data_IF_483718190687
#
_entry.id   IF_483718190687
#
_cell.length_a   1.000
_cell.length_b   1.000
_cell.length_c   1.000
_cell.angle_alpha   90.00
_cell.angle_beta   90.00
_cell.angle_gamma   90.00
#
_symmetry.space_group_name_H-M   'P 1'
#
loop_
_entity.id
_entity.type
_entity.pdbx_description
1 polymer ?
#
# COMPACT_ATOMS: atom_id res chain seq x y z
N UNK A 1 8.20 67.21 -8.68
CA UNK A 1 7.33 66.52 -7.77
C UNK A 1 6.55 65.47 -8.82
N UNK A 2 7.23 64.03 -7.96
CA UNK A 2 6.03 62.97 -8.11
C UNK A 2 5.94 62.41 -9.88
N UNK A 3 6.98 61.32 -9.79
CA UNK A 3 6.83 60.33 -10.88
C UNK A 3 5.59 59.05 -10.49
N UNK A 4 5.19 59.44 -11.39
CA UNK A 4 4.11 57.91 -11.54
C UNK A 4 4.24 56.54 -10.50
N UNK A 5 3.73 56.40 -9.41
CA UNK A 5 3.15 54.88 -8.54
C UNK A 5 2.76 53.98 -9.95
N UNK A 6 3.84 52.99 -9.99
CA UNK A 6 3.87 51.99 -9.90
C UNK A 6 3.04 50.92 -9.65
N UNK A 7 1.80 50.58 -9.88
CA UNK A 7 0.65 49.26 -9.73
C UNK A 7 1.04 48.18 -9.34
N UNK A 8 1.54 48.02 -8.01
CA UNK A 8 1.68 46.78 -7.34
C UNK A 8 0.18 45.59 -7.42
N UNK A 9 1.10 44.54 -8.94
CA UNK A 9 -0.06 43.54 -8.99
C UNK A 9 -0.44 42.89 -7.95
N UNK A 10 -1.93 42.71 -7.27
CA UNK A 10 -2.04 41.96 -5.98
C UNK A 10 -2.43 41.03 -6.77
N UNK A 11 -1.74 39.63 -6.73
CA UNK A 11 -1.98 38.53 -7.13
C UNK A 11 -2.70 37.33 -5.83
N UNK A 12 -3.85 37.31 -6.10
CA UNK A 12 -4.66 36.76 -5.08
C UNK A 12 -4.22 35.35 -4.63
N UNK A 13 -4.29 35.04 -2.99
CA UNK A 13 -3.97 33.62 -2.63
C UNK A 13 -5.72 32.96 -2.93
N UNK A 14 -5.05 31.99 -4.26
CA UNK A 14 -5.91 30.80 -4.37
C UNK A 14 -6.18 29.52 -3.20
N UNK A 15 -7.53 29.37 -2.76
CA UNK A 15 -8.06 28.36 -2.32
C UNK A 15 -7.42 27.73 -0.69
N UNK A 16 -5.99 27.49 -1.41
CA UNK A 16 -5.02 26.37 -0.45
C UNK A 16 -3.45 27.30 0.04
N UNK A 17 -3.81 28.93 0.11
CA UNK A 17 -2.95 30.01 1.10
C UNK A 17 -1.80 29.98 0.07
N UNK A 18 -1.61 28.93 -1.16
CA UNK A 18 -0.23 29.54 -1.50
C UNK A 18 0.12 30.61 -2.38
N UNK A 19 1.02 31.08 -2.98
CA UNK A 19 1.30 32.10 -4.37
C UNK A 19 1.49 31.15 -5.23
N UNK A 20 1.18 31.97 -6.60
CA UNK A 20 1.63 31.66 -7.40
C UNK A 20 2.96 31.03 -7.85
N UNK A 21 4.17 32.03 -7.59
CA UNK A 21 5.54 31.05 -7.15
C UNK A 21 5.45 30.22 -6.02
N UNK A 22 4.67 30.03 -5.66
CA UNK A 22 5.08 28.23 -4.59
C UNK A 22 4.75 27.45 -5.44
N UNK A 23 3.21 27.72 -5.78
CA UNK A 23 2.78 26.06 -6.64
C UNK A 23 3.94 26.05 -7.70
N UNK A 24 4.64 27.32 -8.71
CA UNK A 24 5.44 26.96 -9.49
C UNK A 24 6.46 25.82 -8.91
N UNK A 25 6.73 26.39 -7.65
CA UNK A 25 8.06 25.65 -7.29
C UNK A 25 7.76 24.24 -6.77
N UNK A 26 6.74 24.30 -6.17
CA UNK A 26 6.28 23.04 -5.75
C UNK A 26 5.78 21.89 -7.18
N UNK A 27 5.71 22.04 -8.40
CA UNK A 27 5.54 21.64 -9.67
C UNK A 27 7.48 21.28 -9.67
N UNK A 28 7.95 21.80 -9.81
CA UNK A 28 9.68 21.75 -10.90
C UNK A 28 10.07 20.76 -8.86
N UNK A 29 10.17 20.80 -7.78
CA UNK A 29 10.21 19.69 -6.79
C UNK A 29 9.41 18.56 -6.93
N UNK A 30 8.31 18.36 -7.59
CA UNK A 30 7.63 17.30 -7.28
C UNK A 30 7.83 16.33 -8.33
N UNK A 31 8.78 17.01 -9.84
CA UNK A 31 9.53 16.25 -10.82
C UNK A 31 11.10 16.17 -9.82
N UNK A 32 11.55 15.70 -9.04
CA UNK A 32 12.58 15.88 -8.23
C UNK A 32 13.74 16.68 -8.77
N UNK A 33 13.59 17.60 -8.91
CA UNK A 33 14.97 18.80 -8.84
C UNK A 33 15.28 19.18 -7.70
N UNK A 34 16.45 20.07 -7.23
CA UNK A 34 17.16 20.01 -6.47
C UNK A 34 16.39 21.72 -5.62
N UNK A 35 16.89 22.21 -4.51
CA UNK A 35 16.39 23.36 -4.07
C UNK A 35 16.76 24.50 -4.94
N UNK A 36 18.25 24.31 -5.03
CA UNK A 36 19.25 25.29 -5.92
C UNK A 36 18.62 25.52 -7.51
N UNK A 37 18.15 24.35 -8.48
CA UNK A 37 17.66 24.36 -9.42
C UNK A 37 15.87 25.19 -9.48
N UNK A 38 15.36 24.43 -8.32
CA UNK A 38 13.70 25.34 -8.19
C UNK A 38 14.07 26.61 -8.47
N UNK A 39 15.01 26.92 -7.15
CA UNK A 39 15.05 28.45 -6.74
C UNK A 39 15.18 29.16 -8.11
N UNK A 40 16.56 28.48 -8.90
CA UNK A 40 16.76 29.48 -10.26
C UNK A 40 15.36 29.46 -11.60
N UNK A 41 14.85 28.25 -11.60
CA UNK A 41 13.66 28.16 -12.21
C UNK A 41 12.30 29.04 -12.01
N UNK A 42 12.13 29.51 -10.36
CA UNK A 42 10.67 30.00 -9.78
C UNK A 42 11.59 31.07 -9.77
N UNK A 43 12.61 31.70 -10.03
CA UNK A 43 13.36 33.16 -9.51
C UNK A 43 13.19 33.58 -8.67
N UNK A 44 13.82 33.01 -7.16
CA UNK A 44 13.91 32.87 -6.05
C UNK A 44 15.14 32.89 -5.26
N UNK A 45 15.60 32.79 -4.04
CA UNK A 45 16.36 32.49 -3.94
C UNK A 45 16.53 30.88 -2.76
N UNK A 46 17.28 30.13 -3.14
CA UNK A 46 17.46 28.44 -2.26
C UNK A 46 16.90 28.24 -1.33
N UNK A 47 16.96 29.60 -0.27
CA UNK A 47 16.61 29.96 1.38
C UNK A 47 15.26 29.74 1.15
N UNK A 48 14.67 30.93 0.62
CA UNK A 48 13.04 30.55 0.07
C UNK A 48 12.26 29.50 -0.03
N UNK A 49 13.01 28.96 -1.06
CA UNK A 49 12.55 27.51 -1.15
C UNK A 49 12.64 26.28 -0.05
N UNK A 50 13.60 26.14 0.27
CA UNK A 50 14.06 25.68 1.77
C UNK A 50 13.39 25.97 2.97
N UNK A 51 13.19 27.18 3.65
CA UNK A 51 11.96 27.65 4.30
C UNK A 51 10.42 27.13 3.84
N UNK A 52 10.12 27.29 2.32
CA UNK A 52 8.73 26.77 2.55
C UNK A 52 8.61 24.93 2.69
N UNK A 53 9.67 24.19 2.31
CA UNK A 53 9.62 22.86 2.45
C UNK A 53 9.55 22.55 3.85
N UNK A 54 10.48 23.43 4.79
CA UNK A 54 10.25 23.25 6.27
C UNK A 54 9.53 23.83 6.96
N UNK A 55 8.90 24.76 6.41
CA UNK A 55 8.37 25.40 7.62
C UNK A 55 6.99 26.00 7.29
N UNK A 56 6.35 25.45 6.01
CA UNK A 56 5.03 26.11 5.25
C UNK A 56 4.32 24.79 5.49
N UNK A 57 2.97 24.29 6.43
CA UNK A 57 2.41 23.38 6.10
C UNK A 57 1.53 23.16 4.74
N UNK A 58 0.96 23.87 3.75
CA UNK A 58 0.27 24.09 2.79
C UNK A 58 1.16 23.55 2.00
N UNK A 59 2.65 24.19 1.74
CA UNK A 59 3.43 24.12 0.68
C UNK A 59 3.97 22.48 0.54
N UNK A 60 4.19 22.29 1.83
CA UNK A 60 4.54 20.46 2.35
C UNK A 60 2.98 19.99 1.96
N UNK A 61 2.14 20.02 2.13
CA UNK A 61 0.50 19.01 1.87
C UNK A 61 0.46 19.22 0.45
N UNK A 62 0.71 20.09 -0.50
CA UNK A 62 0.49 19.96 -1.84
C UNK A 62 1.67 19.70 -2.24
N UNK A 63 2.71 19.63 -2.04
CA UNK A 63 4.27 19.11 -2.35
C UNK A 63 4.38 17.80 -2.53
N UNK A 64 3.40 17.22 -1.30
CA UNK A 64 3.12 15.65 -0.88
C UNK A 64 2.11 15.30 -1.75
N UNK A 65 1.31 15.51 -1.90
CA UNK A 65 -0.20 15.51 -2.77
C UNK A 65 0.43 14.85 -4.32
N UNK A 66 1.11 16.25 -4.79
CA UNK A 66 1.84 16.31 -6.20
C UNK A 66 2.69 14.92 -6.47
N UNK A 67 3.69 14.93 -5.47
CA UNK A 67 4.49 13.41 -5.64
C UNK A 67 3.59 11.92 -5.66
N UNK A 68 2.89 12.14 -4.58
CA UNK A 68 2.20 10.97 -4.58
C UNK A 68 1.26 10.80 -5.83
N UNK A 69 0.84 11.34 -6.86
CA UNK A 69 0.17 11.84 -7.89
C UNK A 69 1.35 11.20 -9.20
N UNK A 70 2.36 11.55 -8.93
CA UNK A 70 3.69 10.97 -9.76
C UNK A 70 4.47 9.42 -9.58
N UNK A 71 4.06 9.66 -8.32
CA UNK A 71 4.59 8.34 -7.75
C UNK A 71 3.16 6.66 -7.93
N UNK A 72 1.93 7.42 -7.99
CA UNK A 72 1.08 6.93 -8.26
C UNK A 72 0.97 6.59 -9.97
N UNK A 73 1.08 7.07 -10.83
CA UNK A 73 1.47 7.16 -12.55
C UNK A 73 2.79 6.03 -12.67
N UNK A 74 3.88 6.73 -11.89
CA UNK A 74 5.01 6.01 -12.23
C UNK A 74 4.75 4.16 -12.14
N UNK A 75 3.94 4.03 -10.66
CA UNK A 75 4.03 2.75 -10.43
C UNK A 75 2.69 2.00 -11.19
N UNK A 76 1.87 2.82 -11.36
CA UNK A 76 0.50 2.40 -12.39
C UNK A 76 1.50 1.99 -13.75
N UNK A 77 2.27 2.64 -14.69
CA UNK A 77 3.06 2.00 -15.52
C UNK A 77 3.93 1.24 -15.31
N UNK A 78 4.57 0.76 -14.42
CA UNK A 78 5.23 -0.22 -13.81
C UNK A 78 4.56 -1.57 -13.83
N UNK A 79 3.58 -1.29 -13.14
CA UNK A 79 1.97 -2.83 -13.37
C UNK A 79 1.70 -3.03 -14.45
N UNK A 80 1.71 -2.07 -15.13
CA UNK A 80 0.94 -2.55 -16.68
C UNK A 80 2.32 -2.97 -17.42
N UNK A 81 3.80 -3.20 -17.14
CA UNK A 81 4.75 -4.02 -17.69
C UNK A 81 4.91 -5.00 -17.19
N UNK A 82 4.40 -5.28 -16.00
CA UNK A 82 3.93 -6.71 -15.61
C UNK A 82 3.79 -7.99 -16.85
N UNK A 83 2.67 -7.64 -17.77
CA UNK A 83 2.35 -8.56 -18.31
C UNK A 83 3.49 -9.07 -19.74
N UNK A 84 4.20 -8.11 -20.08
CA UNK A 84 5.40 -8.12 -20.61
C UNK A 84 6.31 -9.11 -20.57
N UNK A 85 6.43 -8.64 -19.09
CA UNK A 85 7.67 -8.67 -18.57
C UNK A 85 7.53 -10.71 -18.07
N UNK A 86 6.64 -11.48 -17.70
CA UNK A 86 5.34 -12.68 -17.84
C UNK A 86 6.17 -13.28 -19.60
N UNK A 87 5.65 -12.46 -20.29
CA UNK A 87 5.82 -12.86 -21.59
C UNK A 87 6.80 -13.21 -21.98
N UNK A 88 8.12 -12.54 -21.55
CA UNK A 88 9.43 -12.79 -21.86
C UNK A 88 9.93 -14.18 -20.71
N UNK A 89 9.14 -14.01 -20.03
CA UNK A 89 10.09 -15.08 -19.01
C UNK A 89 9.22 -16.77 -19.57
N UNK A 90 8.65 -16.36 -19.57
CA UNK A 90 7.51 -17.85 -20.99
C UNK A 90 8.44 -17.80 -21.91
N UNK A 91 8.75 -17.03 -22.89
CA UNK A 91 9.58 -17.33 -23.99
C UNK A 91 10.58 -17.86 -23.39
N UNK A 92 10.92 -17.47 -22.25
CA UNK A 92 12.82 -17.92 -22.36
C UNK A 92 12.67 -19.32 -21.71
N UNK A 93 11.75 -19.17 -20.75
CA UNK A 93 11.69 -21.03 -20.30
C UNK A 93 11.36 -21.38 -21.77
N UNK A 94 10.53 -21.59 -22.67
CA UNK A 94 10.21 -22.36 -23.65
C UNK A 94 11.72 -22.85 -24.68
N UNK A 95 12.42 -21.44 -24.25
CA UNK A 95 13.58 -21.80 -25.07
C UNK A 95 14.97 -22.92 -24.12
N UNK A 96 14.06 -23.22 -22.99
CA UNK A 96 14.93 -23.93 -22.15
C UNK A 96 16.19 -23.14 -21.08
N UNK A 97 15.86 -21.79 -21.00
CA UNK A 97 17.11 -21.05 -19.54
C UNK A 97 16.77 -21.58 -18.64
N UNK A 98 17.48 -22.42 -18.22
CA UNK A 98 17.78 -22.88 -16.86
C UNK A 98 17.45 -21.73 -15.83
N UNK A 99 18.20 -20.89 -15.40
CA UNK A 99 18.72 -19.66 -14.72
C UNK A 99 17.57 -18.89 -14.49
N UNK A 100 16.29 -18.86 -15.52
CA UNK A 100 15.00 -18.08 -15.65
C UNK A 100 13.99 -19.22 -14.89
N UNK A 101 14.36 -20.88 -15.23
CA UNK A 101 13.32 -21.38 -14.50
C UNK A 101 13.69 -21.76 -12.66
N UNK A 102 15.73 -21.34 -12.79
CA UNK A 102 15.59 -21.20 -11.07
C UNK A 102 15.17 -20.51 -10.21
N UNK A 103 15.08 -19.33 -11.31
CA UNK A 103 14.78 -17.71 -10.57
C UNK A 103 13.28 -18.31 -10.53
N UNK A 104 12.25 -18.68 -11.13
CA UNK A 104 10.92 -18.61 -11.13
C UNK A 104 10.95 -19.44 -9.78
N UNK A 105 11.34 -20.76 -9.87
CA UNK A 105 11.08 -22.05 -8.70
C UNK A 105 11.12 -21.04 -7.36
N UNK A 106 12.23 -20.27 -7.46
CA UNK A 106 12.89 -19.30 -6.14
C UNK A 106 11.72 -18.29 -5.95
N UNK A 107 11.22 -17.50 -6.64
CA UNK A 107 9.58 -16.80 -6.73
C UNK A 107 8.93 -17.15 -6.15
N UNK A 108 8.48 -18.25 -6.85
CA UNK A 108 7.13 -18.45 -6.24
C UNK A 108 7.09 -19.48 -4.82
N UNK A 109 8.43 -19.63 -4.30
CA UNK A 109 8.44 -19.83 -3.44
C UNK A 109 8.55 -21.62 -2.81
N UNK A 110 8.23 -22.25 -4.54
CA UNK A 110 8.86 -23.22 -4.43
C UNK A 110 9.87 -24.38 -4.25
N UNK A 111 11.21 -23.81 -4.34
CA UNK A 111 12.33 -23.91 -3.97
C UNK A 111 12.36 -23.89 -2.31
N UNK A 112 12.63 -25.36 -2.25
CA UNK A 112 12.80 -25.76 -0.20
C UNK A 112 11.63 -25.22 0.61
N UNK A 113 10.54 -25.36 -0.28
CA UNK A 113 8.96 -25.27 0.83
C UNK A 113 7.92 -26.19 -0.46
N UNK A 114 7.87 -27.05 -0.65
CA UNK A 114 6.92 -28.16 -1.35
C UNK A 114 7.27 -28.73 -0.19
N UNK A 115 6.28 -28.74 0.69
CA UNK A 115 5.64 -29.79 1.78
C UNK A 115 4.34 -30.47 1.38
N UNK A 116 5.13 -31.80 1.75
CA UNK A 116 4.09 -32.78 1.61
C UNK A 116 2.66 -32.36 1.47
N UNK A 117 1.61 -33.02 0.69
CA UNK A 117 0.15 -32.58 0.89
C UNK A 117 0.00 -32.86 2.61
N UNK A 118 -0.05 -31.73 3.38
CA UNK A 118 -0.81 -31.76 4.31
C UNK A 118 -2.16 -31.46 4.88
N UNK A 119 -2.58 -32.42 5.86
CA UNK A 119 -4.12 -32.41 5.91
C UNK A 119 -4.78 -33.73 6.85
N UNK A 120 -5.30 -33.90 7.66
CA UNK A 120 -5.69 -34.98 8.19
C UNK A 120 -6.65 -35.93 7.10
N UNK A 121 -6.56 -37.39 7.27
CA UNK A 121 -6.63 -38.18 6.18
C UNK A 121 -7.57 -39.07 7.11
N UNK A 122 -8.22 -38.05 8.28
CA UNK A 122 -9.42 -38.86 9.02
C UNK A 122 -10.91 -37.90 9.04
N UNK A 123 -11.71 -38.42 8.41
CA UNK A 123 -12.60 -37.42 8.02
C UNK A 123 -13.27 -36.67 9.30
N UNK A 124 -13.04 -37.37 10.11
CA UNK A 124 -13.52 -36.57 11.46
C UNK A 124 -12.74 -35.33 12.22
N UNK A 125 -11.45 -35.64 12.36
CA UNK A 125 -10.59 -34.62 11.88
C UNK A 125 -10.56 -33.79 10.93
N UNK A 126 -10.63 -33.60 10.08
CA UNK A 126 -11.23 -32.94 8.98
C UNK A 126 -12.14 -32.05 9.16
N UNK A 127 -13.77 -32.49 9.29
CA UNK A 127 -14.80 -32.14 9.92
C UNK A 127 -14.57 -30.86 11.12
N UNK A 128 -13.34 -31.68 12.02
CA UNK A 128 -12.91 -30.75 12.96
C UNK A 128 -12.33 -29.37 12.84
N UNK A 129 -10.91 -29.22 12.02
CA UNK A 129 -10.02 -28.38 11.22
C UNK A 129 -11.19 -27.69 10.52
N UNK A 130 -11.64 -27.68 9.55
CA UNK A 130 -13.13 -27.24 9.36
C UNK A 130 -14.12 -26.30 9.96
N UNK A 131 -14.36 -27.41 10.90
CA UNK A 131 -15.28 -26.53 12.26
C UNK A 131 -14.23 -24.93 12.97
N UNK A 132 -13.19 -25.57 13.55
CA UNK A 132 -12.31 -24.62 14.23
C UNK A 132 -12.30 -23.20 13.21
N UNK A 133 -12.09 -23.23 12.09
CA UNK A 133 -11.51 -22.41 11.13
C UNK A 133 -12.82 -21.53 10.69
N UNK A 134 -14.04 -22.08 10.86
CA UNK A 134 -15.07 -21.44 10.63
C UNK A 134 -15.25 -20.14 12.48
N UNK A 135 -15.22 -21.13 13.20
CA UNK A 135 -15.52 -20.48 14.48
C UNK A 135 -13.96 -19.33 14.70
N UNK A 136 -13.18 -19.56 14.36
CA UNK A 136 -12.07 -18.42 14.31
C UNK A 136 -12.32 -17.26 13.46
N UNK A 137 -12.95 -17.38 12.29
CA UNK A 137 -13.73 -16.28 11.34
C UNK A 137 -14.57 -15.84 12.15
N UNK A 138 -16.02 -16.70 12.69
CA UNK A 138 -17.04 -16.35 13.42
C UNK A 138 -16.50 -15.43 14.39
N UNK A 139 -15.92 -15.15 15.18
CA UNK A 139 -15.61 -14.60 16.59
C UNK A 139 -14.66 -13.48 15.85
N UNK A 140 -13.95 -13.12 14.68
CA UNK A 140 -13.05 -12.35 14.06
C UNK A 140 -14.26 -10.94 13.94
N UNK A 141 -15.51 -11.71 13.15
CA UNK A 141 -16.65 -10.84 12.91
C UNK A 141 -16.90 -10.27 13.89
N UNK A 142 -16.92 -10.54 15.51
CA UNK A 142 -17.59 -10.14 16.41
C UNK A 142 -17.14 -8.75 16.47
N UNK A 143 -15.96 -8.32 16.38
CA UNK A 143 -15.01 -7.06 16.39
C UNK A 143 -14.81 -7.07 17.79
N UNK A 144 -13.60 -6.49 18.11
CA UNK A 144 -12.90 -6.53 19.54
C UNK A 144 -14.33 -6.00 21.01
N UNK A 145 -13.71 -7.24 21.85
CA UNK A 145 -14.41 -6.86 22.97
C UNK A 145 -14.67 -4.97 23.34
N UNK A 146 -15.48 -4.74 24.38
CA UNK A 146 -16.26 -3.82 24.90
C UNK A 146 -14.96 -4.31 26.19
N UNK A 147 -14.78 -5.48 26.87
CA UNK A 147 -13.64 -5.86 27.77
C UNK A 147 -12.71 -7.20 27.18
N UNK A 148 -11.66 -6.79 26.79
CA UNK A 148 -10.47 -7.38 26.11
C UNK A 148 -10.15 -8.42 27.13
N UNK A 149 -9.70 -7.97 27.81
CA UNK A 149 -9.11 -8.52 29.27
C UNK A 149 -10.20 -10.18 29.56
N UNK A 150 -11.09 -10.12 29.60
CA UNK A 150 -12.33 -10.77 30.39
C UNK A 150 -12.77 -11.90 28.51
N UNK A 151 -12.16 -11.28 27.13
CA UNK A 151 -12.61 -11.83 25.90
C UNK A 151 -11.28 -12.79 25.58
N UNK A 152 -10.37 -12.70 26.12
CA UNK A 152 -8.90 -13.13 25.89
C UNK A 152 -9.00 -14.37 26.85
N UNK A 153 -9.49 -14.37 27.87
CA UNK A 153 -9.43 -15.33 29.07
C UNK A 153 -10.32 -16.19 28.73
N UNK A 154 -11.76 -16.35 27.76
CA UNK A 154 -12.32 -17.44 27.33
C UNK A 154 -12.79 -17.36 25.99
N UNK A 155 -11.46 -17.04 25.21
CA UNK A 155 -11.06 -17.19 23.83
C UNK A 155 -11.10 -18.76 23.31
N UNK A 156 -10.18 -19.21 24.31
CA UNK A 156 -9.78 -20.95 23.51
C UNK A 156 -11.72 -21.99 24.09
N UNK A 157 -12.06 -21.19 25.30
CA UNK A 157 -13.68 -22.27 25.45
C UNK A 157 -14.55 -21.48 24.48
N UNK A 158 -14.46 -20.34 24.05
CA UNK A 158 -15.77 -19.56 23.45
C UNK A 158 -15.41 -21.14 21.96
N UNK A 159 -13.94 -20.53 21.43
CA UNK A 159 -13.67 -20.91 20.15
C UNK A 159 -14.12 -22.72 20.07
N UNK A 160 -13.36 -23.33 21.39
CA UNK A 160 -14.02 -24.78 21.24
C UNK A 160 -15.87 -24.96 21.06
N UNK A 161 -16.39 -24.34 21.89
CA UNK A 161 -17.62 -24.28 21.97
C UNK A 161 -18.22 -24.18 20.55
N UNK A 162 -18.38 -23.30 20.28
CA UNK A 162 -18.52 -22.87 18.96
C UNK A 162 -18.01 -23.52 17.65
N UNK A 163 -17.06 -24.63 17.83
CA UNK A 163 -16.24 -25.46 16.90
C UNK A 163 -16.88 -26.95 16.97
N UNK A 164 -17.44 -27.10 18.06
CA UNK A 164 -18.13 -28.07 18.43
C UNK A 164 -19.80 -28.00 17.79
N UNK A 165 -20.62 -26.81 18.00
CA UNK A 165 -21.45 -26.34 17.53
C UNK A 165 -21.28 -26.83 16.22
N UNK A 166 -20.19 -26.18 15.45
CA UNK A 166 -20.47 -25.88 14.27
C UNK A 166 -20.06 -27.59 13.58
N UNK A 167 -19.04 -28.51 14.32
CA UNK A 167 -18.69 -29.91 13.35
C UNK A 167 -20.52 -30.45 13.34
N UNK A 168 -21.04 -30.37 14.55
CA UNK A 168 -22.21 -31.50 14.69
C UNK A 168 -23.46 -30.92 13.42
N UNK A 169 -23.46 -29.69 12.99
CA UNK A 169 -24.09 -29.04 11.82
C UNK A 169 -23.23 -29.66 10.78
N UNK A 170 -21.97 -29.55 10.69
CA UNK A 170 -20.79 -30.56 9.58
C UNK A 170 -21.51 -31.98 9.40
N UNK A 171 -21.34 -32.30 10.55
CA UNK A 171 -21.77 -33.84 10.59
C UNK A 171 -23.47 -34.19 9.86
N UNK A 172 -23.96 -33.08 10.95
CA UNK A 172 -25.65 -33.61 9.94
C UNK A 172 -25.81 -33.39 8.61
N UNK A 173 -24.79 -32.64 8.03
CA UNK A 173 -25.15 -31.96 6.39
C UNK A 173 -24.60 -33.04 5.48
N UNK A 174 -23.64 -33.61 5.98
CA UNK A 174 -22.45 -34.87 4.99
C UNK A 174 -22.59 -36.01 5.28
N UNK A 175 -23.91 -36.46 6.20
CA UNK A 175 -24.31 -37.81 6.37
C UNK A 175 -25.56 -37.57 5.53
#
# INVERSE_FOLDING_TARGET
MNVTKTHKLSQNGHSTGLTVTQLNAIDVLAQGKTDQETATVVGVSRESVSRWKNHNPNFIAELNKQRRLIWGASHDRLRSLLPKAIDTLETALERGDSKVAMELLKAAGIYGQIKPPSGSTDPEMVLWEEAIEWAKTELLKQGPSAEPEIEMLFHNSKLSTLAHDKMDELRKSRL
#
